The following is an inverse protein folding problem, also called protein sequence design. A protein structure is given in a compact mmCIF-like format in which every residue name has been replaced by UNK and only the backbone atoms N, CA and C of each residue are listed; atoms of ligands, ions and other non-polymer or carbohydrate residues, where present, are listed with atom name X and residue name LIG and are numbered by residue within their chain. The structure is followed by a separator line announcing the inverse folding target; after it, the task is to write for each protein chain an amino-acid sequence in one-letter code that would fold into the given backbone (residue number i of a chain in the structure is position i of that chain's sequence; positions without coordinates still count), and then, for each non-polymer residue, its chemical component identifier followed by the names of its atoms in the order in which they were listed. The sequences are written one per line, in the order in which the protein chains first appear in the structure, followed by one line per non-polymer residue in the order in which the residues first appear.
data_IF_768315356624
#
_entry.id   IF_768315356624
#
_cell.length_a   1.000
_cell.length_b   1.000
_cell.length_c   1.000
_cell.angle_alpha   90.00
_cell.angle_beta   90.00
_cell.angle_gamma   90.00
#
_symmetry.space_group_name_H-M   'P 1'
#
loop_
_entity.id
_entity.type
_entity.pdbx_description
1 polymer ?
#
# COMPACT_ATOMS: atom_id res chain seq x y z
N UNK A 1 5.34 25.84 26.42
CA UNK A 1 4.59 24.44 26.19
C UNK A 1 4.29 24.12 24.80
N UNK A 2 4.61 22.35 24.34
CA UNK A 2 4.31 22.11 23.01
C UNK A 2 3.24 20.99 23.15
N UNK A 3 2.01 21.83 22.76
CA UNK A 3 0.81 20.30 23.14
C UNK A 3 0.38 19.76 21.63
N UNK A 4 0.36 18.51 21.54
CA UNK A 4 -0.32 17.55 20.37
C UNK A 4 -1.57 18.31 19.89
N UNK A 5 -1.86 17.93 18.58
CA UNK A 5 -2.92 18.41 17.80
C UNK A 5 -4.48 17.99 18.26
N UNK A 6 -3.88 16.34 19.11
CA UNK A 6 -5.18 15.39 19.43
C UNK A 6 -5.38 15.99 20.72
N UNK A 7 -4.75 16.64 21.91
CA UNK A 7 -4.99 16.90 22.79
C UNK A 7 -5.77 18.30 22.35
N UNK A 8 -5.32 18.89 21.86
CA UNK A 8 -6.01 20.53 21.32
C UNK A 8 -7.79 20.37 20.39
N UNK A 9 -8.05 19.30 20.07
CA UNK A 9 -9.22 19.02 19.40
C UNK A 9 -9.91 17.53 20.32
N UNK A 10 -9.27 17.15 21.35
CA UNK A 10 -10.15 16.31 21.94
C UNK A 10 -10.51 14.78 21.51
N UNK A 11 -9.83 14.65 19.97
CA UNK A 11 -9.93 13.30 19.53
C UNK A 11 -8.68 13.48 18.42
N UNK A 12 -7.94 12.23 17.70
CA UNK A 12 -7.03 11.98 17.08
C UNK A 12 -7.62 12.74 15.66
N UNK A 13 -6.44 13.36 15.22
CA UNK A 13 -6.65 14.77 14.04
C UNK A 13 -7.01 13.03 12.85
N UNK A 14 -7.77 13.77 11.93
CA UNK A 14 -8.08 12.92 10.67
C UNK A 14 -7.04 13.33 9.65
N UNK A 15 -6.51 11.76 8.94
CA UNK A 15 -5.87 12.54 8.04
C UNK A 15 -6.55 13.73 6.77
N UNK A 16 -5.56 14.23 5.82
CA UNK A 16 -5.82 15.09 4.70
C UNK A 16 -6.83 16.34 5.36
N UNK A 17 -7.40 16.31 6.52
CA UNK A 17 -7.83 17.36 7.22
C UNK A 17 -7.38 18.61 7.44
N UNK A 18 -7.57 19.94 7.47
CA UNK A 18 -7.25 21.62 7.95
C UNK A 18 -8.40 21.94 9.17
N UNK A 19 -7.50 22.14 10.41
CA UNK A 19 -8.00 22.39 11.47
C UNK A 19 -7.05 23.91 11.35
N UNK A 20 -8.04 25.08 12.30
CA UNK A 20 -7.98 26.27 12.31
C UNK A 20 -7.46 26.06 13.74
N UNK A 21 -6.86 26.46 14.59
CA UNK A 21 -6.28 26.71 15.83
C UNK A 21 -6.13 28.37 16.14
N UNK A 22 -6.79 28.82 17.06
CA UNK A 22 -6.70 29.92 17.58
C UNK A 22 -6.75 30.28 18.94
N UNK A 23 -6.17 30.97 18.97
CA UNK A 23 -5.89 31.83 20.87
C UNK A 23 -6.34 33.35 20.93
N UNK A 24 -7.20 33.28 22.08
CA UNK A 24 -7.43 35.17 22.54
C UNK A 24 -6.59 35.36 23.83
N UNK A 25 -6.02 36.17 23.98
CA UNK A 25 -5.22 36.56 25.17
C UNK A 25 -6.43 36.79 26.33
N UNK A 26 -5.93 36.21 27.60
CA UNK A 26 -7.00 36.38 28.51
C UNK A 26 -6.60 37.69 29.40
N UNK A 27 -7.18 38.35 29.58
CA UNK A 27 -6.90 39.86 31.00
C UNK A 27 -7.11 39.47 32.00
N UNK A 28 -6.84 39.42 33.30
CA UNK A 28 -7.19 39.14 34.63
C UNK A 28 -8.69 40.35 34.45
N UNK A 29 -8.79 40.95 33.95
CA UNK A 29 -10.53 41.77 34.66
C UNK A 29 -11.03 41.75 33.66
N UNK A 30 -11.34 40.66 32.99
CA UNK A 30 -12.49 39.92 32.29
C UNK A 30 -13.14 40.81 31.56
N UNK A 31 -12.01 41.62 30.62
CA UNK A 31 -12.66 42.98 29.68
C UNK A 31 -13.21 41.74 28.54
N UNK A 32 -13.82 42.62 27.70
CA UNK A 32 -14.20 42.01 26.12
C UNK A 32 -12.89 42.17 25.14
N UNK A 33 -12.60 40.31 24.77
CA UNK A 33 -11.75 40.45 23.43
C UNK A 33 -12.26 41.29 22.47
N UNK A 34 -10.90 42.09 21.95
CA UNK A 34 -11.37 42.54 20.27
C UNK A 34 -10.91 42.00 19.36
N UNK A 35 -11.77 41.76 18.23
CA UNK A 35 -11.10 40.86 16.99
C UNK A 35 -9.91 40.83 16.73
N UNK A 36 -8.77 41.86 17.20
CA UNK A 36 -7.63 41.96 16.96
C UNK A 36 -6.59 41.25 17.65
N UNK A 37 -7.12 40.78 19.36
CA UNK A 37 -6.10 39.87 19.31
C UNK A 37 -6.59 38.64 19.40
N UNK A 38 -7.05 38.24 18.28
CA UNK A 38 -7.23 36.87 17.90
C UNK A 38 -5.90 36.21 17.27
N UNK A 39 -5.47 35.47 17.61
CA UNK A 39 -4.03 34.97 16.87
C UNK A 39 -4.60 33.39 16.36
N UNK A 40 -4.57 33.61 15.15
CA UNK A 40 -5.26 31.70 14.38
C UNK A 40 -4.11 31.24 13.41
N UNK A 41 -4.17 29.79 13.72
CA UNK A 41 -2.63 29.61 12.50
C UNK A 41 -3.95 28.18 12.24
N UNK A 42 -3.72 27.65 10.75
CA UNK A 42 -3.95 26.67 10.19
C UNK A 42 -3.39 25.32 10.00
N UNK A 43 -3.26 24.40 10.21
CA UNK A 43 -2.84 22.92 10.44
C UNK A 43 -3.52 22.23 9.23
N UNK A 44 -2.50 21.43 8.81
CA UNK A 44 -3.53 20.52 7.70
C UNK A 44 -2.43 19.47 7.86
N UNK A 45 -3.32 18.29 7.95
CA UNK A 45 -2.49 17.17 8.31
C UNK A 45 -2.67 16.09 6.94
N UNK A 46 -1.57 15.96 7.35
CA UNK A 46 -1.14 14.73 5.86
C UNK A 46 -2.40 14.01 5.75
N UNK A 47 -2.81 13.87 4.03
CA UNK A 47 -2.98 12.63 3.44
C UNK A 47 -2.42 11.15 3.63
N UNK A 48 -2.69 10.11 4.18
CA UNK A 48 -2.10 8.79 3.99
C UNK A 48 -3.19 7.50 3.09
N UNK A 49 -2.65 6.29 3.19
CA UNK A 49 -3.13 5.22 2.08
C UNK A 49 -3.13 4.09 3.85
N UNK A 50 -4.10 3.32 4.07
CA UNK A 50 -4.25 2.44 4.81
C UNK A 50 -4.27 1.44 3.94
N UNK A 51 -3.17 0.16 4.24
CA UNK A 51 -2.64 -1.47 3.69
C UNK A 51 -3.37 -2.16 4.55
N UNK A 52 -3.86 -3.36 3.82
CA UNK A 52 -4.35 -4.16 4.34
C UNK A 52 -3.55 -5.80 3.54
N UNK A 53 -3.26 -6.84 3.84
CA UNK A 53 -2.64 -7.66 3.18
C UNK A 53 -3.60 -9.27 4.15
N UNK A 54 -4.49 -10.03 3.39
CA UNK A 54 -4.93 -11.26 4.23
C UNK A 54 -4.60 -12.15 3.17
N UNK A 55 -5.29 -13.34 3.85
CA UNK A 55 -5.20 -14.76 2.82
C UNK A 55 -3.92 -15.22 2.17
N UNK A 56 -2.60 -15.09 2.61
CA UNK A 56 -1.49 -15.68 1.56
C UNK A 56 -1.08 -16.87 1.90
N UNK A 57 -1.08 -17.25 0.43
CA UNK A 57 -0.81 -18.15 -0.26
C UNK A 57 0.09 -18.70 -0.99
N UNK A 58 0.62 -19.64 -1.80
CA UNK A 58 1.60 -19.72 -2.54
C UNK A 58 1.26 -19.52 -3.62
N UNK A 59 -0.39 -19.12 -4.22
CA UNK A 59 -0.72 -18.64 -5.00
C UNK A 59 -1.08 -16.99 -5.26
N UNK A 60 -0.78 -16.51 -3.87
CA UNK A 60 -1.29 -15.19 -4.05
C UNK A 60 -2.06 -14.60 -2.72
N UNK A 61 -2.12 -13.84 -2.96
CA UNK A 61 -2.64 -12.80 -1.70
C UNK A 61 -3.87 -11.65 -1.67
N UNK A 62 -5.00 -11.80 -0.56
CA UNK A 62 -6.07 -10.62 -1.00
C UNK A 62 -5.48 -9.18 -0.63
N UNK A 63 -5.39 -8.54 -1.34
CA UNK A 63 -4.63 -6.75 -0.81
C UNK A 63 -5.85 -5.89 -1.16
N UNK A 64 -6.39 -4.89 -0.01
CA UNK A 64 -6.80 -3.74 -0.05
C UNK A 64 -6.45 -2.25 0.85
N UNK A 65 -6.44 -1.06 -0.23
CA UNK A 65 -6.04 0.35 -0.08
C UNK A 65 -7.30 0.82 0.71
N UNK A 66 -7.32 1.69 1.53
CA UNK A 66 -7.91 2.32 1.92
C UNK A 66 -7.60 4.05 2.20
N UNK A 67 -8.25 5.05 1.37
CA UNK A 67 -8.09 6.42 1.07
C UNK A 67 -8.31 6.96 2.84
N UNK A 68 -7.12 7.88 3.11
CA UNK A 68 -7.40 8.89 4.25
C UNK A 68 -7.09 9.91 4.03
N UNK A 69 -8.10 10.75 3.37
CA UNK A 69 -7.55 12.41 3.56
C UNK A 69 -7.42 12.80 1.83
N UNK A 70 -7.47 11.75 1.09
CA UNK A 70 -6.96 11.59 -0.47
C UNK A 70 -8.49 11.09 -1.48
N UNK A 71 -8.34 11.66 -2.43
CA UNK A 71 -9.51 10.88 -3.68
C UNK A 71 -8.67 10.41 -4.09
N UNK A 72 -7.39 10.08 -5.14
CA UNK A 72 -6.69 9.56 -5.38
C UNK A 72 -5.17 8.66 -4.85
N UNK A 73 -4.57 7.87 -5.58
CA UNK A 73 -2.89 7.43 -4.68
C UNK A 73 -2.89 6.87 -5.89
N UNK A 74 -1.53 6.71 -5.91
CA UNK A 74 -1.17 5.72 -6.75
C UNK A 74 -0.18 3.90 -5.67
N UNK A 75 -0.44 2.95 -6.43
CA UNK A 75 0.22 2.00 -5.69
C UNK A 75 0.79 0.91 -6.57
N UNK A 76 1.27 -0.39 -6.32
CA UNK A 76 1.86 -0.92 -7.08
C UNK A 76 2.38 -2.54 -5.96
N UNK A 77 3.12 -3.15 -6.80
CA UNK A 77 3.25 -4.69 -5.99
C UNK A 77 4.79 -4.59 -6.82
N UNK A 78 5.88 -4.60 -5.99
CA UNK A 78 7.30 -5.28 -6.28
C UNK A 78 7.64 -6.08 -5.86
N UNK A 79 8.39 -6.98 -6.02
CA UNK A 79 9.23 -7.98 -5.93
C UNK A 79 9.95 -7.25 -4.36
N UNK A 80 10.05 -7.82 -3.04
CA UNK A 80 11.27 -7.06 -2.44
C UNK A 80 12.84 -6.47 -2.45
N UNK A 81 13.03 -7.70 -3.48
CA UNK A 81 14.42 -7.50 -4.10
C UNK A 81 14.47 -6.23 -4.69
N UNK A 82 13.92 -5.72 -5.19
CA UNK A 82 13.52 -5.04 -6.18
C UNK A 82 13.04 -3.44 -5.69
N UNK A 83 12.60 -3.53 -4.67
CA UNK A 83 11.96 -2.19 -3.53
C UNK A 83 12.87 -1.65 -3.04
N UNK A 84 13.06 -0.22 -3.12
CA UNK A 84 13.00 0.36 -2.43
C UNK A 84 12.38 2.28 -2.13
N UNK A 85 12.13 2.20 -0.70
CA UNK A 85 10.95 4.04 -1.02
C UNK A 85 11.79 5.08 -2.16
N UNK A 86 12.65 5.13 -2.15
CA UNK A 86 13.22 6.24 -3.54
C UNK A 86 13.02 5.41 -4.39
N UNK A 87 13.38 4.40 -4.76
CA UNK A 87 13.40 3.97 -6.07
C UNK A 87 11.73 4.02 -6.61
N UNK A 88 10.50 3.98 -5.87
CA UNK A 88 9.37 4.54 -5.91
C UNK A 88 9.20 5.91 -6.07
N UNK A 89 9.76 6.72 -5.66
CA UNK A 89 9.79 7.93 -5.47
C UNK A 89 9.97 8.55 -7.00
N UNK A 90 11.12 8.23 -7.39
CA UNK A 90 11.56 8.59 -8.33
C UNK A 90 11.14 7.73 -9.83
N UNK A 91 10.00 7.03 -9.65
CA UNK A 91 9.55 6.07 -10.80
C UNK A 91 8.62 7.02 -11.15
N UNK A 92 7.68 7.56 -9.89
CA UNK A 92 6.56 8.18 -9.87
C UNK A 92 6.91 9.87 -10.31
N UNK A 93 8.45 10.25 -10.49
CA UNK A 93 8.62 11.64 -10.61
C UNK A 93 9.06 12.06 -12.15
N UNK A 94 9.79 10.51 -12.41
CA UNK A 94 9.57 10.64 -14.47
C UNK A 94 8.31 9.73 -14.99
N UNK A 95 7.55 9.25 -14.40
CA UNK A 95 6.46 8.98 -14.90
C UNK A 95 5.94 7.29 -15.28
N UNK A 96 7.06 6.70 -14.54
CA UNK A 96 7.19 5.09 -14.96
C UNK A 96 6.18 4.35 -14.51
N UNK A 97 5.71 3.16 -14.89
CA UNK A 97 4.65 2.10 -15.00
C UNK A 97 3.99 2.13 -14.02
N UNK A 98 3.76 3.11 -12.52
CA UNK A 98 2.99 2.86 -11.69
C UNK A 98 1.16 3.48 -12.21
N UNK A 99 0.37 2.10 -11.61
CA UNK A 99 -0.69 2.11 -11.35
C UNK A 99 -1.45 3.30 -10.24
N UNK A 100 -2.13 4.29 -10.96
CA UNK A 100 -3.35 4.95 -10.88
C UNK A 100 -4.55 4.45 -10.49
N UNK A 101 -5.49 4.67 -8.76
CA UNK A 101 -6.61 4.69 -8.66
C UNK A 101 -6.93 5.52 -8.36
N UNK A 102 -8.40 6.18 -8.27
CA UNK A 102 -9.40 6.91 -8.21
C UNK A 102 -10.85 6.04 -7.66
N UNK A 103 -10.53 5.91 -6.70
CA UNK A 103 -11.66 4.83 -6.24
C UNK A 103 -12.68 5.83 -5.26
N UNK A 104 -13.75 6.39 -5.82
CA UNK A 104 -14.96 6.80 -5.18
C UNK A 104 -15.90 6.24 -4.27
N UNK A 105 -15.67 4.99 -4.47
CA UNK A 105 -17.09 4.31 -4.06
C UNK A 105 -16.27 3.38 -2.61
N UNK A 106 -15.12 3.06 -1.97
CA UNK A 106 -14.78 2.19 -1.32
C UNK A 106 -13.52 1.87 -1.50
N UNK A 107 -12.88 1.02 -0.54
CA UNK A 107 -11.28 0.86 -0.55
C UNK A 107 -11.03 0.18 -1.73
N UNK A 108 -9.59 -0.27 -2.52
CA UNK A 108 -9.52 -1.22 -3.27
C UNK A 108 -9.49 -2.21 -2.89
N UNK A 109 -10.07 -3.77 -3.68
CA UNK A 109 -9.58 -4.76 -3.13
C UNK A 109 -8.94 -5.42 -4.44
N UNK A 110 -8.46 -6.32 -4.13
CA UNK A 110 -7.46 -7.55 -5.46
C UNK A 110 -6.83 -8.27 -4.81
N UNK A 111 -6.74 -9.48 -5.41
CA UNK A 111 -5.68 -10.31 -5.85
C UNK A 111 -4.14 -10.01 -5.81
N UNK A 112 -2.90 -10.25 -5.56
CA UNK A 112 -1.66 -9.67 -6.11
C UNK A 112 -1.38 -10.37 -7.22
N UNK A 113 -2.22 -11.16 -8.06
CA UNK A 113 -1.99 -11.30 -9.88
C UNK A 113 -2.97 -9.95 -10.13
N UNK A 114 -3.47 -9.72 -9.94
CA UNK A 114 -4.44 -8.16 -10.08
C UNK A 114 -3.19 -6.93 -10.79
N UNK A 115 -1.90 -7.61 -9.81
CA UNK A 115 -1.23 -6.30 -10.11
C UNK A 115 0.26 -6.84 -10.87
N UNK A 116 0.57 -8.53 -10.27
CA UNK A 116 1.57 -8.94 -10.90
C UNK A 116 1.03 -10.11 -11.89
N UNK A 117 1.80 -10.42 -13.21
CA UNK A 117 1.28 -11.46 -14.14
C UNK A 117 1.82 -12.56 -13.81
N UNK A 118 2.08 -12.77 -12.85
CA UNK A 118 3.10 -14.28 -12.49
C UNK A 118 3.28 -14.11 -10.59
N UNK A 119 2.63 -14.85 -9.89
CA UNK A 119 3.34 -15.09 -8.27
C UNK A 119 4.38 -16.23 -8.62
N UNK A 120 5.54 -15.98 -7.65
CA UNK A 120 6.52 -16.87 -7.66
C UNK A 120 6.34 -17.41 -6.02
N UNK A 121 6.08 -18.53 -5.57
CA UNK A 121 6.48 -19.09 -4.46
C UNK A 121 7.91 -19.29 -3.71
N UNK A 122 7.66 -18.43 -2.42
CA UNK A 122 8.81 -18.96 -1.62
C UNK A 122 9.36 -16.97 -1.82
N UNK A 123 8.80 -16.02 -2.41
CA UNK A 123 8.99 -14.89 -2.41
C UNK A 123 8.58 -13.48 -1.89
N UNK A 124 9.31 -12.86 -0.94
CA UNK A 124 8.26 -11.37 -0.65
C UNK A 124 7.83 -10.66 -1.93
N UNK A 125 7.04 -9.82 -1.53
CA UNK A 125 6.51 -9.22 -2.32
C UNK A 125 5.87 -7.57 -1.63
N UNK A 126 6.54 -6.56 -2.14
CA UNK A 126 5.55 -5.20 -1.08
C UNK A 126 4.86 -4.40 -2.29
N UNK A 127 3.87 -4.65 -1.41
CA UNK A 127 2.68 -3.68 -1.69
C UNK A 127 2.64 -2.57 -1.37
N UNK A 128 3.23 -1.30 -2.13
CA UNK A 128 3.17 0.30 -1.75
C UNK A 128 1.56 0.96 -2.32
N UNK A 129 1.71 2.16 -1.62
CA UNK A 129 1.00 2.93 -2.04
C UNK A 129 1.01 4.10 -1.53
N UNK A 130 1.05 5.75 -2.37
CA UNK A 130 0.98 6.74 -1.71
C UNK A 130 0.07 7.63 -2.09
N UNK A 131 -0.49 8.55 -1.40
CA UNK A 131 -1.55 9.75 -2.24
C UNK A 131 -1.12 10.50 -3.07
N UNK A 132 -2.11 10.81 -4.12
CA UNK A 132 -1.41 11.44 -5.22
C UNK A 132 -1.72 13.01 -4.79
N UNK A 133 -0.31 13.24 -5.26
CA UNK A 133 -0.10 15.09 -5.74
C UNK A 133 -0.28 15.47 -7.16
N UNK A 134 -1.04 16.72 -7.04
CA UNK A 134 -0.95 17.84 -8.56
C UNK A 134 0.78 17.73 -8.79
N UNK A 135 1.40 18.82 -7.52
CA UNK A 135 2.78 19.30 -7.66
C UNK A 135 3.70 18.23 -8.02
N UNK A 136 3.14 16.76 -7.91
CA UNK A 136 4.58 15.94 -7.96
C UNK A 136 5.71 15.88 -7.02
N UNK A 137 5.84 16.69 -5.62
CA UNK A 137 6.21 16.69 -4.46
C UNK A 137 6.13 15.65 -4.00
N UNK A 138 6.65 14.58 -4.62
CA UNK A 138 6.46 13.04 -3.74
C UNK A 138 7.47 13.45 -2.40
N UNK A 139 7.39 12.30 -1.33
CA UNK A 139 8.62 12.17 0.04
C UNK A 139 8.00 10.79 0.64
N UNK A 140 9.77 10.12 0.52
CA UNK A 140 9.40 8.87 1.56
C UNK A 140 8.64 8.33 2.77
N UNK A 141 8.42 9.41 3.11
CA UNK A 141 7.66 9.42 4.85
C UNK A 141 6.21 9.30 4.12
N UNK A 142 5.52 10.12 3.02
CA UNK A 142 4.12 9.58 2.63
C UNK A 142 3.58 8.25 2.24
N UNK A 143 5.07 7.56 1.55
CA UNK A 143 4.84 6.35 1.16
C UNK A 143 4.76 5.63 2.37
N UNK A 144 3.50 4.27 2.14
CA UNK A 144 3.34 3.29 2.96
C UNK A 144 3.39 1.96 2.35
N UNK A 145 3.70 1.35 2.83
CA UNK A 145 4.51 -0.34 1.97
C UNK A 145 3.95 -1.37 3.04
N UNK A 146 3.36 -2.36 2.90
CA UNK A 146 3.14 -3.42 3.85
C UNK A 146 3.98 -4.94 2.55
N UNK A 147 4.67 -6.22 3.39
CA UNK A 147 5.68 -7.15 2.79
C UNK A 147 4.07 -8.14 2.72
N UNK A 148 4.31 -8.90 1.83
CA UNK A 148 3.49 -9.88 1.33
C UNK A 148 4.45 -10.88 1.30
N UNK A 149 5.00 -11.60 2.22
CA UNK A 149 6.08 -13.14 2.00
C UNK A 149 5.22 -14.26 1.63
N UNK A 150 5.17 -14.59 0.35
CA UNK A 150 4.68 -15.90 0.07
C UNK A 150 4.78 -16.87 0.47
N UNK A 151 4.51 -18.04 1.00
CA UNK A 151 4.91 -19.47 1.22
C UNK A 151 5.61 -20.01 0.30
N UNK A 152 6.79 -20.59 0.25
CA UNK A 152 7.44 -21.48 -0.57
C UNK A 152 6.29 -22.85 -0.65
N UNK A 153 6.53 -23.26 -2.17
CA UNK A 153 5.86 -25.24 -2.24
C UNK A 153 6.96 -25.72 -1.36
N UNK A 154 6.25 -26.21 -0.25
CA UNK A 154 7.22 -27.59 0.38
C UNK A 154 6.32 -28.69 -0.64
N UNK A 155 7.79 -29.64 -0.70
CA UNK A 155 7.21 -31.07 -1.20
C UNK A 155 7.28 -31.92 0.25
N UNK A 156 6.57 -32.84 0.63
CA UNK A 156 6.85 -34.05 1.60
C UNK A 156 7.98 -35.40 1.22
N UNK A 157 8.21 -34.58 -0.30
CA UNK A 157 9.63 -35.65 -0.65
C UNK A 157 8.51 -37.15 -1.14
N UNK A 158 7.40 -37.18 -1.16
CA UNK A 158 6.71 -38.46 -1.57
C UNK A 158 6.04 -38.78 -2.63
N UNK A 159 6.44 -37.34 -3.41
CA UNK A 159 5.43 -37.11 -4.58
C UNK A 159 6.54 -37.91 -5.50
N UNK A 160 5.71 -39.02 -6.56
CA UNK A 160 6.66 -40.29 -7.55
C UNK A 160 6.01 -39.41 -9.11
N UNK A 161 6.97 -39.20 -10.15
CA UNK A 161 5.89 -39.33 -11.26
C UNK A 161 6.40 -40.62 -11.73
N UNK A 162 5.65 -41.46 -12.53
CA UNK A 162 5.91 -42.69 -13.27
C UNK A 162 5.74 -42.69 -14.89
N UNK A 163 6.77 -42.84 -14.98
CA UNK A 163 6.57 -42.64 -16.87
C UNK A 163 6.54 -44.03 -17.42
N UNK A 164 5.14 -44.45 -18.04
CA UNK A 164 4.83 -45.70 -18.91
C UNK A 164 4.60 -45.82 -20.03
N UNK A 165 4.71 -46.75 -20.57
CA UNK A 165 3.93 -46.69 -21.92
C UNK A 165 4.90 -46.38 -22.91
N UNK A 166 5.98 -46.30 -22.97
CA UNK A 166 7.03 -44.89 -24.12
C UNK A 166 6.53 -45.57 -25.16
N UNK A 167 6.68 -45.07 -26.24
CA UNK A 167 6.33 -45.96 -27.70
C UNK A 167 6.86 -44.93 -28.29
N UNK A 168 8.09 -45.43 -29.12
CA UNK A 168 9.04 -44.63 -30.06
C UNK A 168 8.81 -45.13 -31.23
N UNK A 169 8.09 -44.66 -32.55
CA UNK A 169 8.48 -44.35 -34.02
C UNK A 169 9.47 -43.93 -35.06
N UNK A 170 9.76 -44.08 -35.64
CA UNK A 170 10.56 -43.15 -36.55
C UNK A 170 10.68 -41.40 -36.49
N UNK A 171 9.22 -41.37 -36.24
CA UNK A 171 8.82 -39.33 -36.25
C UNK A 171 8.22 -39.31 -35.14
N UNK A 172 8.31 -39.88 -34.14
CA UNK A 172 7.45 -39.81 -32.71
C UNK A 172 7.69 -40.17 -31.76
N UNK A 173 7.80 -40.01 -30.00
CA UNK A 173 7.99 -40.35 -29.43
C UNK A 173 6.86 -40.06 -28.07
N UNK A 174 5.80 -41.15 -27.40
CA UNK A 174 4.91 -40.90 -26.86
C UNK A 174 5.00 -41.34 -25.67
N UNK A 175 4.46 -40.95 -24.56
CA UNK A 175 4.71 -41.68 -22.97
C UNK A 175 3.48 -41.24 -22.14
N UNK A 176 3.22 -42.24 -21.27
CA UNK A 176 2.39 -42.13 -20.40
C UNK A 176 3.13 -41.68 -19.15
N UNK A 177 2.56 -40.69 -18.97
CA UNK A 177 3.23 -39.90 -17.64
C UNK A 177 1.82 -39.61 -16.24
N UNK A 178 1.95 -40.40 -15.30
CA UNK A 178 1.33 -40.60 -14.37
C UNK A 178 1.91 -40.25 -12.90
N UNK A 179 0.96 -39.13 -11.78
CA UNK A 179 1.59 -38.91 -10.70
C UNK A 179 1.81 -40.54 -9.80
N UNK A 180 2.41 -40.93 -9.07
CA UNK A 180 2.93 -41.44 -8.32
C UNK A 180 2.12 -41.74 -7.11
N UNK A 181 1.49 -42.46 -6.32
CA UNK A 181 1.17 -42.56 -4.92
C UNK A 181 1.70 -42.63 -3.67
#
# INVERSE_FOLDING_TARGET
DKMPLAELIGKDPEAGKTYMIWAVPSSEAGSAYLPDDVIASVIKTAATVELKVSDITFEGATVSAIRKGCDVFYTGIVDKSNYSPEGVIDDLAYGGGTKQYSDYNGPLEGKVLDFLPKVIPGTTYVLWAIPYKEEKGYKTEELVAVEIPVPALTYDGTATINIGNIVATVSSVSATITPGT
#
